data_IF_162447824461
#
_entry.id   IF_162447824461
#
_cell.length_a   1.000
_cell.length_b   1.000
_cell.length_c   1.000
_cell.angle_alpha   90.00
_cell.angle_beta   90.00
_cell.angle_gamma   90.00
#
_symmetry.space_group_name_H-M   'P 1'
#
loop_
_entity.id
_entity.type
_entity.pdbx_description
1 polymer ?
#
# COMPACT_ATOMS: atom_id res chain seq x y z
N UNK A 1 28.84 -2.07 21.61
CA UNK A 1 28.88 -1.25 20.87
C UNK A 1 30.53 -1.64 20.24
N UNK A 2 30.24 -1.02 18.86
CA UNK A 2 31.96 -0.23 18.28
C UNK A 2 31.87 1.13 18.66
N UNK A 3 33.16 1.64 18.90
CA UNK A 3 33.55 2.78 19.20
C UNK A 3 34.93 3.86 19.10
N UNK A 4 34.93 4.64 18.39
CA UNK A 4 36.38 5.21 18.00
C UNK A 4 36.37 6.46 18.30
N UNK A 5 37.48 7.32 18.80
CA UNK A 5 37.67 8.43 18.96
C UNK A 5 38.73 9.37 18.25
N UNK A 6 38.12 10.53 17.78
CA UNK A 6 39.49 11.35 17.00
C UNK A 6 39.09 13.15 17.19
N UNK A 7 40.39 13.22 17.17
CA UNK A 7 40.31 14.87 17.37
C UNK A 7 40.70 15.38 16.59
N UNK A 8 39.73 16.56 15.94
CA UNK A 8 39.97 17.55 14.73
C UNK A 8 40.54 18.66 15.05
N UNK A 9 41.37 19.76 14.06
CA UNK A 9 41.68 20.95 14.47
C UNK A 9 40.19 21.56 13.42
N UNK A 10 40.32 22.76 13.26
CA UNK A 10 39.44 23.88 12.61
C UNK A 10 39.87 23.76 10.87
N UNK A 11 39.02 23.02 10.49
CA UNK A 11 38.94 22.98 8.72
C UNK A 11 39.56 21.45 8.16
N UNK A 12 39.74 20.57 9.48
CA UNK A 12 39.94 19.36 9.41
C UNK A 12 38.68 18.16 9.26
N UNK A 13 38.40 17.26 8.05
CA UNK A 13 37.29 16.49 8.38
C UNK A 13 37.64 14.97 8.25
N UNK A 14 37.17 14.26 9.29
CA UNK A 14 37.30 12.99 9.14
C UNK A 14 36.44 12.01 8.65
N UNK A 15 36.08 10.90 7.70
CA UNK A 15 35.12 10.11 7.32
C UNK A 15 35.72 8.79 7.96
N UNK A 16 35.01 8.21 8.84
CA UNK A 16 34.31 6.74 8.97
C UNK A 16 33.67 5.93 8.36
N UNK A 17 33.48 4.53 7.84
CA UNK A 17 32.86 3.47 7.58
C UNK A 17 32.75 2.40 8.09
N UNK A 18 31.09 2.72 8.43
CA UNK A 18 30.67 0.92 9.16
C UNK A 18 30.27 -0.30 8.13
N UNK A 19 30.95 -0.99 8.15
CA UNK A 19 30.69 -2.75 7.35
C UNK A 19 30.14 -3.52 8.59
N UNK A 20 29.63 -3.88 7.44
CA UNK A 20 29.00 -5.64 8.09
C UNK A 20 29.61 -6.83 7.24
N UNK A 21 30.35 -7.75 8.07
CA UNK A 21 30.48 -8.72 6.93
C UNK A 21 30.51 -10.59 7.88
N UNK A 22 29.69 -10.74 6.64
CA UNK A 22 29.17 -12.39 7.38
C UNK A 22 30.73 -13.14 8.19
N UNK A 23 31.75 -13.19 7.72
CA UNK A 23 32.73 -13.49 8.37
C UNK A 23 34.14 -12.59 8.43
N UNK A 24 34.07 -12.38 9.83
CA UNK A 24 35.54 -11.39 9.87
C UNK A 24 36.66 -12.28 9.97
N UNK A 25 36.58 -13.12 10.11
CA UNK A 25 37.38 -13.92 9.87
C UNK A 25 38.06 -14.58 7.86
N UNK A 26 37.52 -14.68 7.38
CA UNK A 26 37.81 -14.60 6.28
C UNK A 26 38.01 -13.27 5.31
N UNK A 27 38.01 -11.74 5.41
CA UNK A 27 37.66 -10.80 5.49
C UNK A 27 39.14 -9.80 5.44
N UNK A 28 40.11 -10.20 5.64
CA UNK A 28 41.34 -9.41 5.45
C UNK A 28 41.08 -8.07 4.16
N UNK A 29 40.95 -8.58 3.07
CA UNK A 29 41.20 -7.61 1.94
C UNK A 29 39.50 -6.58 2.04
N UNK A 30 38.69 -6.60 2.60
CA UNK A 30 37.12 -6.01 2.62
C UNK A 30 37.36 -5.13 3.61
N UNK A 31 37.89 -5.39 5.16
CA UNK A 31 38.37 -4.64 6.30
C UNK A 31 39.47 -3.30 5.62
N UNK A 32 40.22 -4.16 4.82
CA UNK A 32 41.57 -2.84 4.52
C UNK A 32 41.72 -2.24 3.43
N UNK A 33 40.52 -2.38 2.52
CA UNK A 33 40.08 -1.39 1.52
C UNK A 33 39.59 0.24 1.61
N UNK A 34 40.62 0.86 1.98
CA UNK A 34 39.99 2.31 2.39
C UNK A 34 38.63 2.68 1.48
N UNK A 35 37.35 3.45 2.09
CA UNK A 35 36.57 4.04 1.30
C UNK A 35 36.93 5.32 1.18
N UNK A 36 37.36 6.17 -0.10
CA UNK A 36 37.12 7.46 0.24
C UNK A 36 34.97 7.50 0.30
N UNK A 37 35.42 8.09 1.08
CA UNK A 37 33.62 8.52 1.92
C UNK A 37 33.26 10.23 1.08
N UNK A 38 33.97 10.52 0.17
CA UNK A 38 33.72 11.90 -0.35
C UNK A 38 33.29 11.34 -2.05
N UNK A 39 33.87 10.07 -2.43
CA UNK A 39 33.71 9.99 -3.49
C UNK A 39 32.35 8.90 -3.44
N UNK A 40 32.08 8.12 -2.27
CA UNK A 40 31.11 7.62 -1.78
C UNK A 40 29.81 8.21 -2.27
N UNK A 41 29.65 9.45 -1.63
CA UNK A 41 28.82 9.74 -0.88
C UNK A 41 28.30 11.12 -2.43
N UNK A 42 29.31 11.31 -3.55
CA UNK A 42 29.35 11.20 -4.84
C UNK A 42 28.28 10.70 -5.76
N UNK A 43 29.01 9.42 -5.32
CA UNK A 43 28.40 8.42 -6.17
C UNK A 43 27.14 8.13 -6.09
N UNK A 44 26.40 7.75 -4.41
CA UNK A 44 25.37 8.04 -4.22
C UNK A 44 24.44 9.31 -4.30
N UNK A 45 24.43 10.17 -4.41
CA UNK A 45 23.77 11.47 -5.15
C UNK A 45 23.84 11.26 -6.84
N UNK A 46 24.81 10.87 -7.44
CA UNK A 46 24.55 10.75 -8.78
C UNK A 46 23.76 10.20 -9.05
N UNK A 47 24.12 8.16 -8.44
CA UNK A 47 23.15 7.95 -8.60
C UNK A 47 22.16 7.82 -8.52
N UNK A 48 21.31 8.49 -7.10
CA UNK A 48 19.46 9.21 -6.77
C UNK A 48 19.18 10.02 -7.60
N UNK A 49 20.13 10.98 -8.21
CA UNK A 49 19.38 12.28 -9.84
C UNK A 49 19.07 11.70 -10.60
N UNK A 50 19.74 10.49 -11.00
CA UNK A 50 19.85 9.81 -12.33
C UNK A 50 18.80 9.25 -12.16
N UNK A 51 18.26 8.38 -10.97
CA UNK A 51 17.67 7.35 -11.02
C UNK A 51 15.79 8.69 -10.98
N UNK A 52 15.57 9.67 -10.57
CA UNK A 52 14.82 10.30 -10.29
C UNK A 52 14.63 11.15 -11.97
N UNK A 53 15.91 11.42 -12.42
CA UNK A 53 15.66 12.11 -13.99
C UNK A 53 14.78 11.17 -14.47
N UNK A 54 14.70 9.75 -14.26
CA UNK A 54 13.56 8.86 -15.32
C UNK A 54 12.28 9.45 -14.93
N UNK A 55 11.76 10.04 -13.80
CA UNK A 55 10.17 10.59 -13.70
C UNK A 55 9.83 11.23 -14.52
N UNK A 56 8.54 10.67 -15.14
CA UNK A 56 7.69 11.25 -16.37
C UNK A 56 6.96 12.49 -15.46
N UNK A 57 6.87 12.94 -13.73
CA UNK A 57 6.39 13.75 -13.02
C UNK A 57 6.20 14.91 -13.49
N UNK A 58 6.10 15.44 -14.23
CA UNK A 58 6.73 17.31 -14.07
C UNK A 58 5.36 18.37 -13.46
N UNK A 59 4.45 17.95 -12.84
CA UNK A 59 3.42 18.68 -11.87
C UNK A 59 3.56 19.44 -10.70
N UNK A 60 2.81 19.94 -10.37
CA UNK A 60 2.99 21.54 -9.52
C UNK A 60 3.40 20.50 -8.78
N UNK A 61 3.48 19.54 -7.72
CA UNK A 61 3.93 18.60 -6.60
C UNK A 61 5.25 18.12 -6.83
N UNK A 62 5.89 18.42 -7.63
CA UNK A 62 7.15 17.61 -8.00
C UNK A 62 7.74 16.80 -7.29
N UNK A 63 8.35 18.27 -6.47
CA UNK A 63 9.29 17.55 -5.20
C UNK A 63 8.81 16.46 -3.93
N UNK A 64 7.49 16.78 -3.32
CA UNK A 64 7.02 15.32 -2.86
C UNK A 64 6.32 14.37 -3.66
N UNK A 65 5.83 14.39 -5.02
CA UNK A 65 6.13 13.02 -5.35
C UNK A 65 7.39 12.27 -5.87
N UNK A 66 8.43 12.84 -6.14
CA UNK A 66 10.05 12.49 -5.78
C UNK A 66 10.43 12.11 -5.13
N UNK A 67 10.18 12.85 -3.66
CA UNK A 67 10.53 12.49 -2.18
C UNK A 67 9.72 10.86 -2.01
N UNK A 68 8.33 10.74 -2.05
CA UNK A 68 7.85 9.52 -2.59
C UNK A 68 8.21 8.47 -3.27
N UNK A 69 8.53 8.64 -4.47
CA UNK A 69 9.35 8.18 -5.10
C UNK A 69 10.77 7.43 -5.00
N UNK A 70 11.51 8.47 -4.17
CA UNK A 70 12.72 7.66 -3.49
C UNK A 70 12.35 6.51 -2.26
N UNK A 71 11.13 6.94 -1.51
CA UNK A 71 11.08 6.40 -0.27
C UNK A 71 10.63 4.93 -0.37
N UNK A 72 9.58 4.65 -1.88
CA UNK A 72 9.35 3.83 -2.51
C UNK A 72 10.66 2.60 -2.78
N UNK A 73 11.15 3.47 -3.54
CA UNK A 73 12.69 2.65 -3.92
C UNK A 73 13.90 2.69 -3.15
N UNK A 74 13.64 2.92 -1.51
CA UNK A 74 14.71 2.54 -0.60
C UNK A 74 13.81 1.24 0.31
N UNK A 75 12.25 1.35 0.22
CA UNK A 75 11.44 0.01 0.63
C UNK A 75 11.36 -1.03 -0.45
N UNK A 76 12.41 -1.03 -1.35
CA UNK A 76 12.44 -1.89 -2.77
C UNK A 76 13.90 -2.88 -2.04
N UNK A 77 13.73 -4.12 -1.63
CA UNK A 77 15.12 -4.99 -1.78
C UNK A 77 15.74 -5.21 -3.01
N UNK A 78 16.72 -4.55 -2.81
CA UNK A 78 17.44 -4.42 -4.30
C UNK A 78 17.97 -6.19 -4.50
N UNK A 79 18.16 -6.76 -3.83
CA UNK A 79 18.41 -8.50 -4.40
C UNK A 79 17.03 -8.95 -5.00
N UNK A 80 16.04 -8.90 -4.24
CA UNK A 80 15.13 -9.68 -5.61
C UNK A 80 14.00 -8.99 -5.71
N UNK A 81 13.63 -7.62 -5.53
CA UNK A 81 12.38 -6.92 -5.96
C UNK A 81 11.23 -6.81 -4.87
N UNK A 82 11.65 -7.46 -4.12
CA UNK A 82 10.56 -7.07 -3.08
C UNK A 82 10.52 -6.10 -2.31
N UNK A 83 9.45 -5.56 -2.48
CA UNK A 83 8.74 -4.15 -1.50
C UNK A 83 8.26 -4.73 -0.09
N UNK A 84 8.59 -3.49 0.70
CA UNK A 84 8.55 -3.94 2.54
C UNK A 84 7.40 -2.88 2.87
N UNK A 85 6.10 -2.96 3.34
CA UNK A 85 5.33 -2.06 3.94
C UNK A 85 5.50 -0.83 4.86
N UNK A 86 7.19 -0.95 5.48
CA UNK A 86 7.13 -0.15 5.75
C UNK A 86 9.28 -0.56 6.10
N UNK A 87 10.18 0.42 6.50
CA UNK A 87 11.17 -0.57 7.73
C UNK A 87 11.42 -0.18 8.60
N UNK A 88 10.09 -0.21 9.40
CA UNK A 88 9.91 -0.52 11.08
C UNK A 88 9.01 -1.71 11.67
N UNK A 89 9.44 -1.85 12.76
CA UNK A 89 8.19 -2.37 13.89
C UNK A 89 7.96 -1.75 14.71
N UNK A 90 6.92 -2.72 15.55
CA UNK A 90 6.42 -2.17 16.53
C UNK A 90 6.31 -0.14 16.73
N UNK A 91 6.06 -0.05 16.07
CA UNK A 91 5.86 1.76 15.97
C UNK A 91 4.22 1.86 16.96
N UNK A 92 4.06 2.77 17.62
CA UNK A 92 2.64 2.55 17.86
C UNK A 92 1.95 3.37 16.86
N UNK A 93 0.13 2.82 16.88
CA UNK A 93 -0.77 3.65 16.31
C UNK A 93 -1.69 4.57 17.50
N UNK A 94 -1.00 4.33 18.62
CA UNK A 94 -1.41 4.84 19.72
C UNK A 94 -0.02 4.65 21.00
N UNK A 95 0.05 6.06 21.42
CA UNK A 95 1.43 6.08 22.40
C UNK A 95 0.67 5.34 23.67
N UNK A 96 1.22 4.28 24.15
CA UNK A 96 1.58 3.73 25.65
C UNK A 96 0.80 2.65 25.14
N UNK A 97 -0.53 2.37 23.57
CA UNK A 97 -1.11 1.55 23.10
C UNK A 97 -0.64 0.11 22.94
N UNK A 98 -1.57 -0.69 22.56
CA UNK A 98 -1.14 -1.98 22.04
C UNK A 98 -0.88 -2.62 20.37
N UNK A 99 -1.36 -1.61 19.61
CA UNK A 99 -1.57 -1.44 18.51
C UNK A 99 0.58 -1.30 17.80
N UNK A 100 1.02 -2.25 18.00
CA UNK A 100 2.47 -1.93 17.51
C UNK A 100 3.09 -3.32 16.81
N UNK A 101 2.63 -3.29 15.29
CA UNK A 101 2.56 -4.65 14.38
C UNK A 101 4.39 -4.34 13.88
N UNK A 102 4.82 -5.48 13.18
CA UNK A 102 6.26 -5.49 12.54
C UNK A 102 5.45 -5.33 10.86
N UNK A 103 6.25 -4.47 10.25
CA UNK A 103 5.42 -3.52 8.63
C UNK A 103 6.99 -4.30 7.57
N UNK A 104 7.90 -5.15 8.35
CA UNK A 104 9.11 -5.25 7.38
C UNK A 104 8.76 -6.48 6.39
N UNK A 105 7.39 -6.75 6.20
CA UNK A 105 7.26 -7.95 5.32
C UNK A 105 6.75 -6.97 4.24
N UNK A 106 7.07 -8.59 2.51
CA UNK A 106 5.61 -7.96 1.72
C UNK A 106 4.39 -7.90 1.75
N UNK A 107 3.68 -7.40 2.07
CA UNK A 107 2.31 -7.19 1.62
C UNK A 107 1.89 -7.52 -0.24
N UNK A 108 1.12 -8.42 -0.36
CA UNK A 108 0.82 -8.56 -1.81
C UNK A 108 0.21 -6.96 -2.21
N UNK A 109 -0.84 -6.70 -1.11
CA UNK A 109 -1.36 -5.13 -1.17
C UNK A 109 -0.37 -4.21 -1.61
N UNK A 110 0.07 -4.22 -0.80
CA UNK A 110 1.25 -2.86 -0.14
C UNK A 110 2.30 -2.38 -1.68
N UNK A 111 2.99 -3.78 -2.13
CA UNK A 111 3.77 -3.75 -3.43
C UNK A 111 2.96 -3.84 -4.79
N UNK A 112 1.76 -4.21 -4.49
CA UNK A 112 1.00 -4.28 -5.98
C UNK A 112 0.22 -2.65 -6.25
N UNK A 113 -0.08 -2.43 -4.96
CA UNK A 113 0.01 -0.77 -5.38
C UNK A 113 1.03 0.06 -5.49
N UNK A 114 1.66 -0.31 -4.96
CA UNK A 114 3.56 0.68 -5.24
C UNK A 114 4.01 0.39 -6.91
N UNK A 115 3.53 -1.04 -7.15
CA UNK A 115 4.06 -1.06 -8.75
C UNK A 115 2.92 0.11 -9.76
N UNK A 116 2.23 0.09 -9.40
CA UNK A 116 0.99 1.35 -10.07
C UNK A 116 2.21 2.74 -9.62
N UNK A 117 2.14 3.02 -9.15
CA UNK A 117 3.51 4.33 -8.73
C UNK A 117 4.24 4.43 -9.71
N UNK A 118 5.17 3.12 -9.67
CA UNK A 118 6.34 3.23 -10.32
C UNK A 118 5.77 3.31 -11.97
N UNK A 119 4.98 2.65 -12.17
CA UNK A 119 4.52 2.39 -13.55
C UNK A 119 4.28 3.65 -14.06
N UNK A 120 3.02 4.33 -13.11
CA UNK A 120 2.79 5.48 -13.19
C UNK A 120 3.91 6.73 -13.88
N UNK A 121 5.37 6.49 -12.48
CA UNK A 121 6.19 7.87 -13.05
C UNK A 121 7.51 7.02 -13.27
N UNK A 122 7.45 6.35 -14.45
CA UNK A 122 8.16 5.75 -15.75
C UNK A 122 9.03 4.67 -14.95
N UNK A 123 8.98 4.63 -13.87
CA UNK A 123 10.32 3.35 -13.45
C UNK A 123 9.84 1.97 -13.43
N UNK A 124 10.00 1.62 -14.89
CA UNK A 124 9.63 -0.03 -15.57
C UNK A 124 10.47 -0.92 -14.90
N UNK A 125 12.04 -0.30 -14.47
CA UNK A 125 12.62 -1.30 -14.04
C UNK A 125 12.27 -2.19 -12.77
N UNK A 126 12.18 -1.11 -11.93
CA UNK A 126 11.43 -1.91 -10.71
C UNK A 126 9.88 -2.64 -10.60
N UNK A 127 9.51 -2.15 -11.22
CA UNK A 127 8.23 -2.38 -11.64
C UNK A 127 8.61 -4.04 -12.63
N UNK A 128 9.45 -4.31 -13.17
CA UNK A 128 9.78 -5.57 -13.94
C UNK A 128 10.34 -6.85 -12.73
N UNK A 129 10.86 -5.80 -12.36
CA UNK A 129 11.82 -6.43 -11.12
C UNK A 129 10.70 -7.33 -9.81
N UNK A 130 10.08 -6.35 -9.48
CA UNK A 130 8.63 -7.22 -8.28
C UNK A 130 7.89 -8.00 -9.30
N UNK A 131 7.59 -7.69 -10.84
CA UNK A 131 6.85 -8.60 -11.25
C UNK A 131 7.08 -9.99 -11.10
N UNK A 132 8.54 -10.02 -11.23
CA UNK A 132 9.25 -11.39 -11.04
C UNK A 132 9.26 -12.05 -9.85
N UNK A 133 9.61 -11.17 -8.81
CA UNK A 133 9.44 -12.00 -7.34
C UNK A 133 8.05 -11.92 -7.72
N UNK A 134 7.04 -11.86 -7.77
CA UNK A 134 5.31 -11.96 -7.83
C UNK A 134 5.13 -13.31 -8.53
N UNK A 135 5.49 -13.34 -9.67
CA UNK A 135 5.54 -14.43 -10.51
C UNK A 135 6.08 -16.18 -9.84
N UNK A 136 7.36 -15.57 -8.94
CA UNK A 136 7.75 -17.13 -8.04
C UNK A 136 6.79 -17.15 -6.96
N UNK A 137 6.04 -16.29 -6.60
CA UNK A 137 4.93 -16.29 -5.62
C UNK A 137 3.61 -16.96 -6.26
N UNK A 138 3.30 -16.80 -6.64
CA UNK A 138 1.70 -17.21 -7.27
C UNK A 138 1.87 -18.58 -7.96
N UNK A 139 3.22 -18.96 -7.97
CA UNK A 139 3.15 -20.23 -9.23
C UNK A 139 3.64 -21.45 -7.71
N UNK A 140 3.70 -21.31 -6.80
CA UNK A 140 3.62 -21.56 -5.15
C UNK A 140 2.34 -22.87 -5.53
N UNK A 141 2.66 -23.81 -4.51
CA UNK A 141 1.18 -24.48 -4.38
C UNK A 141 0.00 -24.17 -3.48
N UNK A 142 -0.89 -24.15 -3.49
CA UNK A 142 -2.25 -23.81 -2.75
C UNK A 142 -2.04 -23.69 -1.04
N UNK A 143 -2.31 -22.50 -0.38
CA UNK A 143 -2.79 -22.43 1.14
C UNK A 143 -3.53 -23.01 1.50
N UNK A 144 -3.49 -22.92 3.07
CA UNK A 144 -4.90 -22.79 3.73
C UNK A 144 -5.99 -21.84 3.31
N UNK A 145 -5.32 -20.06 3.36
CA UNK A 145 -6.17 -19.32 2.65
C UNK A 145 -6.11 -18.87 0.83
N UNK A 146 -5.91 -20.16 -0.09
CA UNK A 146 -5.84 -20.42 -1.83
C UNK A 146 -4.72 -19.98 -1.87
N UNK A 147 -4.84 -19.67 -3.40
CA UNK A 147 -3.47 -19.64 -3.98
C UNK A 147 -2.50 -18.69 -4.02
N UNK A 148 -2.58 -17.84 -2.83
CA UNK A 148 -1.59 -16.68 -2.78
C UNK A 148 -1.69 -16.61 -1.06
N UNK A 149 -0.37 -16.27 -0.26
CA UNK A 149 -0.44 -16.26 0.79
C UNK A 149 -0.60 -14.50 1.06
N UNK A 150 -1.40 -13.86 2.54
CA UNK A 150 -1.20 -12.78 2.39
C UNK A 150 -0.01 -11.30 1.80
N UNK A 151 1.00 -11.96 2.55
CA UNK A 151 2.22 -11.58 2.92
C UNK A 151 3.50 -12.77 2.95
N UNK A 152 4.91 -11.78 2.61
CA UNK A 152 6.30 -12.91 2.13
C UNK A 152 7.33 -12.05 3.45
N UNK A 153 8.06 -12.86 3.51
CA UNK A 153 9.61 -12.39 3.85
C UNK A 153 9.91 -11.62 2.60
N UNK A 154 10.89 -10.70 2.68
CA UNK A 154 12.09 -10.24 1.53
C UNK A 154 12.36 -11.20 0.28
N UNK A 155 12.65 -12.53 0.90
CA UNK A 155 13.31 -13.73 0.10
C UNK A 155 12.34 -14.72 -0.13
N UNK A 156 10.58 -14.20 0.12
CA UNK A 156 9.84 -15.50 -0.12
C UNK A 156 8.91 -15.87 0.84
N UNK A 157 10.32 -16.17 2.11
CA UNK A 157 9.61 -17.27 3.09
C UNK A 157 8.28 -16.98 3.67
N UNK A 158 7.74 -18.13 4.16
CA UNK A 158 6.23 -18.01 4.26
C UNK A 158 5.64 -17.75 5.60
N UNK A 159 6.63 -18.44 6.47
CA UNK A 159 6.40 -18.28 8.19
C UNK A 159 7.40 -16.87 8.58
N UNK A 160 6.12 -16.46 9.04
CA UNK A 160 6.31 -14.92 10.25
C UNK A 160 5.56 -15.26 10.80
N UNK A 161 6.44 -16.00 12.31
CA UNK A 161 5.27 -16.20 13.57
C UNK A 161 5.58 -14.83 14.26
N UNK A 162 4.14 -14.09 15.11
CA UNK A 162 4.31 -12.92 15.69
C UNK A 162 4.68 -13.48 17.06
N UNK A 163 5.50 -12.81 17.22
CA UNK A 163 6.51 -13.06 18.62
C UNK A 163 6.54 -11.85 19.80
N UNK A 164 5.84 -11.33 20.60
CA UNK A 164 6.02 -10.35 21.64
C UNK A 164 7.72 -10.70 22.53
N UNK A 165 8.30 -9.30 22.33
CA UNK A 165 9.53 -9.02 22.70
C UNK A 165 9.95 -8.58 23.63
N UNK A 166 9.25 -9.33 25.15
CA UNK A 166 8.89 -8.81 26.41
C UNK A 166 9.97 -8.38 27.23
N UNK A 167 11.37 -7.99 26.71
CA UNK A 167 12.60 -7.37 27.10
C UNK A 167 13.05 -6.19 26.66
N UNK A 168 11.99 -5.96 25.66
CA UNK A 168 12.27 -4.64 25.21
C UNK A 168 10.89 -3.32 25.82
N UNK A 169 11.43 -2.33 25.83
CA UNK A 169 10.28 -1.18 26.34
C UNK A 169 9.27 -0.64 25.16
N UNK A 170 10.05 -0.79 24.05
CA UNK A 170 9.31 -0.46 23.08
C UNK A 170 9.03 1.54 23.28
N UNK A 171 8.61 1.36 22.05
CA UNK A 171 8.83 3.17 21.66
C UNK A 171 7.98 3.80 22.20
N UNK A 172 8.61 4.83 23.31
CA UNK A 172 8.07 6.07 24.47
C UNK A 172 7.28 4.72 25.09
N UNK A 173 7.40 3.84 25.59
CA UNK A 173 7.18 2.62 26.86
C UNK A 173 5.73 2.01 26.10
N UNK A 174 5.26 2.27 24.60
CA UNK A 174 4.50 1.64 23.96
C UNK A 174 4.83 -0.10 23.98
N UNK A 175 4.07 -0.58 24.53
CA UNK A 175 4.30 -2.18 24.34
C UNK A 175 2.90 -2.76 24.03
N UNK A 176 3.28 -4.24 23.28
CA UNK A 176 4.49 -5.10 23.22
C UNK A 176 5.05 -4.68 21.82
N UNK A 177 6.58 -4.57 22.14
CA UNK A 177 7.33 -4.74 21.02
C UNK A 177 6.99 -6.05 20.60
N UNK A 178 6.67 -6.25 19.41
CA UNK A 178 6.70 -7.62 18.47
C UNK A 178 7.76 -7.67 17.24
N UNK A 179 7.77 -9.32 16.64
CA UNK A 179 8.34 -9.85 15.55
C UNK A 179 7.97 -10.48 14.79
N UNK A 180 7.25 -10.89 13.26
CA UNK A 180 6.13 -11.64 12.86
C UNK A 180 4.87 -10.23 12.73
N UNK A 181 4.31 -10.82 11.60
CA UNK A 181 2.70 -10.69 11.96
C UNK A 181 1.52 -11.87 11.89
N UNK A 182 0.48 -12.24 12.96
CA UNK A 182 -0.12 -12.31 13.05
C UNK A 182 -1.21 -12.70 11.69
N UNK A 183 -1.33 -11.27 10.86
CA UNK A 183 -2.14 -11.67 9.54
C UNK A 183 -2.12 -12.66 8.54
N UNK A 184 -0.76 -12.90 8.69
CA UNK A 184 -0.37 -14.05 7.84
C UNK A 184 -1.60 -15.29 8.01
N UNK A 185 -2.09 -15.48 8.47
CA UNK A 185 -3.02 -16.80 8.73
C UNK A 185 -4.38 -16.33 8.19
N UNK A 186 -4.99 -15.15 7.74
CA UNK A 186 -6.12 -14.71 7.37
C UNK A 186 -6.22 -14.46 5.94
N UNK A 187 -7.39 -14.58 5.57
CA UNK A 187 -8.33 -14.93 4.63
C UNK A 187 -8.17 -13.17 3.52
N UNK A 188 -7.75 -13.25 2.97
CA UNK A 188 -7.79 -11.46 2.55
C UNK A 188 -8.57 -11.76 0.86
N UNK A 189 -9.42 -11.44 0.55
CA UNK A 189 -10.11 -11.56 -0.72
C UNK A 189 -9.14 -10.69 -1.28
N UNK A 190 -9.08 -9.44 -0.72
CA UNK A 190 -8.92 -8.26 -1.92
C UNK A 190 -7.92 -8.12 -2.59
N UNK A 191 -6.84 -8.98 -2.34
CA UNK A 191 -5.40 -8.95 -2.52
C UNK A 191 -5.36 -9.35 -4.10
N UNK A 192 -6.32 -10.68 -4.43
CA UNK A 192 -6.55 -11.06 -5.70
C UNK A 192 -6.71 -9.80 -7.07
N UNK A 193 -7.72 -8.71 -6.50
CA UNK A 193 -8.09 -8.00 -7.28
C UNK A 193 -6.85 -6.84 -7.15
N UNK A 194 -6.36 -6.38 -6.26
CA UNK A 194 -5.03 -5.47 -6.24
C UNK A 194 -4.14 -6.35 -6.82
N UNK A 195 -3.44 -7.26 -6.87
CA UNK A 195 -2.42 -8.17 -7.33
C UNK A 195 -2.81 -8.24 -9.37
N UNK A 196 -4.48 -8.49 -9.87
CA UNK A 196 -4.48 -8.82 -10.65
C UNK A 196 -4.48 -7.43 -11.68
N UNK A 197 -4.98 -6.05 -10.67
CA UNK A 197 -5.30 -5.05 -11.46
C UNK A 197 -3.86 -4.58 -11.67
N UNK A 198 -2.53 -4.95 -10.75
CA UNK A 198 -1.34 -4.35 -11.01
C UNK A 198 -0.44 -5.03 -12.29
N UNK A 199 -0.90 -6.42 -12.66
CA UNK A 199 -0.34 -6.99 -13.40
C UNK A 199 -1.16 -6.66 -14.78
N UNK A 200 -2.79 -6.01 -15.14
CA UNK A 200 -2.65 -5.71 -15.85
C UNK A 200 -2.30 -4.56 -16.30
N UNK A 201 -1.89 -4.10 -15.23
CA UNK A 201 -1.43 -2.26 -15.53
C UNK A 201 -0.09 -3.12 -15.96
N UNK A 202 0.90 -3.44 -15.62
CA UNK A 202 2.18 -4.14 -15.75
C UNK A 202 2.24 -4.41 -17.75
N UNK A 203 1.30 -5.11 -17.94
CA UNK A 203 1.04 -5.54 -19.39
C UNK A 203 0.64 -4.48 -20.43
N UNK A 204 -0.26 -3.43 -19.36
CA UNK A 204 -0.28 -2.16 -19.94
C UNK A 204 0.90 -1.43 -20.61
N UNK A 205 1.72 -0.82 -19.64
CA UNK A 205 2.69 0.16 -19.30
C UNK A 205 4.20 -0.41 -19.42
N UNK A 206 4.14 -1.57 -18.71
CA UNK A 206 5.48 -2.24 -18.71
C UNK A 206 5.57 -3.45 -19.92
N UNK A 207 5.64 -4.68 -19.53
CA UNK A 207 6.08 -5.55 -20.65
C UNK A 207 5.18 -6.82 -20.51
N UNK A 208 4.46 -7.38 -21.51
CA UNK A 208 3.54 -8.39 -21.97
C UNK A 208 3.67 -9.16 -21.06
N UNK A 209 2.52 -10.37 -20.25
CA UNK A 209 2.84 -11.19 -19.78
C UNK A 209 3.14 -12.59 -20.25
N UNK A 210 3.95 -13.25 -20.03
CA UNK A 210 4.20 -14.77 -20.62
C UNK A 210 2.80 -15.84 -20.33
N UNK A 211 3.06 -16.72 -21.23
CA UNK A 211 1.73 -17.57 -21.13
C UNK A 211 1.56 -18.66 -19.46
N UNK A 212 2.65 -18.59 -19.06
CA UNK A 212 2.93 -19.58 -18.12
C UNK A 212 2.45 -18.68 -17.01
N UNK A 213 2.86 -17.29 -16.40
CA UNK A 213 2.03 -16.69 -15.67
C UNK A 213 0.63 -16.32 -15.98
N UNK A 214 0.13 -15.89 -17.29
CA UNK A 214 -1.24 -16.21 -17.52
C UNK A 214 -2.19 -17.69 -16.92
N UNK A 215 -1.57 -18.66 -16.71
CA UNK A 215 -2.16 -19.69 -16.30
C UNK A 215 -2.21 -19.81 -14.75
N UNK A 216 -1.44 -19.31 -13.86
CA UNK A 216 -1.79 -18.90 -12.73
C UNK A 216 -2.57 -17.58 -12.17
N UNK A 217 -2.82 -16.44 -13.53
CA UNK A 217 -3.85 -15.69 -13.15
C UNK A 217 -5.37 -15.82 -13.42
N UNK A 218 -5.29 -16.92 -14.37
CA UNK A 218 -6.27 -17.48 -14.54
C UNK A 218 -6.95 -18.78 -13.56
N UNK A 219 -5.75 -19.59 -13.10
CA UNK A 219 -6.18 -20.59 -11.79
C UNK A 219 -6.67 -19.26 -10.75
N UNK A 220 -6.26 -17.80 -10.38
CA UNK A 220 -6.62 -17.69 -9.28
C UNK A 220 -8.00 -16.89 -9.44
N UNK A 221 -8.02 -16.31 -10.90
CA UNK A 221 -9.50 -15.83 -11.58
C UNK A 221 -10.50 -16.83 -11.19
N UNK A 222 -10.39 -18.07 -11.78
CA UNK A 222 -11.42 -19.35 -11.09
C UNK A 222 -11.22 -19.75 -9.62
N UNK A 223 -10.26 -19.09 -8.77
CA UNK A 223 -10.47 -19.43 -7.68
C UNK A 223 -11.70 -18.76 -7.04
N UNK A 224 -11.36 -17.20 -7.57
CA UNK A 224 -12.51 -15.91 -6.68
C UNK A 224 -13.72 -16.36 -7.46
N UNK A 225 -14.27 -16.69 -8.74
CA UNK A 225 -15.09 -16.95 -8.89
C UNK A 225 -15.92 -17.79 -8.04
N UNK A 226 -15.10 -18.99 -6.58
CA UNK A 226 -15.76 -19.66 -6.16
C UNK A 226 -15.98 -19.35 -4.97
N UNK A 227 -15.49 -18.59 -4.57
CA UNK A 227 -14.79 -18.11 -2.74
C UNK A 227 -15.30 -16.80 -2.88
N UNK A 228 -15.94 -15.74 -3.95
CA UNK A 228 -15.91 -14.23 -3.94
C UNK A 228 -17.49 -13.90 -2.58
N UNK A 229 -17.84 -15.28 -1.96
CA UNK A 229 -19.20 -15.21 -1.36
C UNK A 229 -18.88 -15.32 0.02
N UNK A 230 -17.58 -15.90 -0.13
CA UNK A 230 -17.03 -16.03 1.65
C UNK A 230 -16.86 -14.67 2.26
N UNK A 231 -16.84 -14.74 3.86
CA UNK A 231 -16.50 -13.70 4.72
C UNK A 231 -14.87 -13.63 4.85
N UNK A 232 -14.35 -12.55 5.14
CA UNK A 232 -13.21 -12.44 4.60
C UNK A 232 -12.65 -11.48 5.54
N UNK A 233 -11.07 -10.96 6.36
CA UNK A 233 -10.58 -10.09 7.10
C UNK A 233 -10.46 -8.55 6.40
N UNK A 234 -10.62 -8.39 4.78
CA UNK A 234 -10.50 -7.58 4.15
C UNK A 234 -8.84 -6.60 4.35
N UNK A 235 -9.01 -5.09 4.09
CA UNK A 235 -7.61 -4.50 4.02
C UNK A 235 -7.51 -4.34 5.15
N UNK A 236 -8.38 -3.60 6.14
CA UNK A 236 -7.83 -3.19 7.43
C UNK A 236 -7.71 -4.67 8.66
N UNK A 237 -7.52 -5.65 7.76
CA UNK A 237 -6.78 -7.22 8.60
C UNK A 237 -7.58 -7.22 9.98
N UNK A 238 -9.19 -7.07 9.98
CA UNK A 238 -10.07 -6.73 11.14
C UNK A 238 -9.84 -8.01 11.86
N UNK A 239 -9.58 -7.96 12.80
CA UNK A 239 -9.37 -8.67 14.07
C UNK A 239 -10.55 -9.47 14.59
N UNK A 240 -11.59 -8.48 14.53
CA UNK A 240 -13.21 -8.63 15.28
C UNK A 240 -14.20 -9.29 14.42
N UNK A 241 -13.72 -10.46 13.17
CA UNK A 241 -14.21 -11.63 12.69
C UNK A 241 -14.46 -11.64 11.15
N UNK A 242 -14.43 -12.30 10.48
CA UNK A 242 -14.96 -12.53 8.89
C UNK A 242 -16.16 -11.90 8.91
N UNK A 243 -16.39 -10.97 7.93
CA UNK A 243 -17.24 -10.50 6.97
C UNK A 243 -17.64 -10.14 5.38
N UNK A 244 -18.69 -10.05 4.98
CA UNK A 244 -18.52 -9.87 3.77
C UNK A 244 -18.21 -8.48 3.34
N UNK A 245 -16.99 -7.80 3.34
CA UNK A 245 -17.28 -6.81 3.51
C UNK A 245 -17.26 -6.26 1.97
N UNK A 246 -17.24 -4.96 2.12
CA UNK A 246 -18.04 -4.35 0.51
C UNK A 246 -16.35 -3.88 -0.26
N UNK A 247 -15.20 -3.60 0.20
CA UNK A 247 -13.89 -3.66 -0.14
C UNK A 247 -13.23 -4.81 -0.76
N UNK A 248 -13.67 -6.10 0.04
CA UNK A 248 -13.05 -7.05 -0.74
C UNK A 248 -13.96 -7.89 -1.56
N UNK A 249 -15.20 -7.06 -2.14
CA UNK A 249 -16.43 -7.86 -2.56
C UNK A 249 -15.84 -6.76 -4.15
N UNK A 250 -15.81 -5.50 -3.84
CA UNK A 250 -15.21 -4.93 -4.90
C UNK A 250 -13.91 -5.15 -5.47
N UNK A 251 -12.99 -5.83 -4.82
CA UNK A 251 -11.17 -6.14 -4.93
C UNK A 251 -11.32 -7.76 -5.93
N UNK A 252 -12.49 -8.35 -5.33
CA UNK A 252 -13.03 -9.31 -6.29
C UNK A 252 -13.87 -9.03 -7.79
N UNK A 253 -14.61 -8.02 -7.81
CA UNK A 253 -15.02 -8.13 -8.74
C UNK A 253 -13.80 -7.19 -10.13
N UNK A 254 -12.52 -6.84 -9.55
CA UNK A 254 -11.63 -5.88 -9.87
C UNK A 254 -10.85 -7.24 -10.61
N UNK A 255 -10.59 -8.15 -9.38
CA UNK A 255 -10.25 -9.07 -10.51
C UNK A 255 -10.54 -9.82 -11.36
N UNK A 256 -11.88 -10.57 -11.62
CA UNK A 256 -12.39 -10.74 -12.50
C UNK A 256 -12.61 -9.20 -14.15
N UNK A 257 -13.04 -8.40 -13.74
CA UNK A 257 -12.94 -7.55 -15.01
C UNK A 257 -11.47 -7.42 -15.76
N UNK A 258 -10.30 -7.11 -14.56
CA UNK A 258 -8.91 -7.28 -15.03
C UNK A 258 -8.45 -8.43 -15.74
N UNK A 259 -8.36 -9.50 -15.58
CA UNK A 259 -8.84 -10.95 -16.37
C UNK A 259 -9.47 -10.93 -17.38
N UNK A 260 -10.89 -10.34 -17.19
CA UNK A 260 -11.51 -10.90 -18.51
C UNK A 260 -10.72 -9.27 -19.65
N UNK A 261 -10.34 -8.29 -19.07
CA UNK A 261 -9.76 -7.27 -20.11
C UNK A 261 -8.29 -7.47 -20.81
N UNK A 262 -7.68 -8.60 -19.52
CA UNK A 262 -6.29 -9.19 -19.98
C UNK A 262 -6.25 -10.06 -21.20
N UNK A 263 -7.32 -11.00 -21.05
CA UNK A 263 -8.00 -12.05 -21.85
C UNK A 263 -8.48 -11.82 -23.20
N UNK A 264 -9.21 -10.89 -23.79
CA UNK A 264 -9.31 -9.94 -24.84
C UNK A 264 -8.14 -9.12 -25.48
N UNK A 265 -7.77 -8.03 -24.41
CA UNK A 265 -6.35 -7.61 -25.42
C UNK A 265 -5.33 -8.48 -26.07
N UNK A 266 -5.11 -9.96 -25.43
CA UNK A 266 -4.11 -10.53 -25.78
C UNK A 266 -4.68 -11.93 -26.40
N UNK A 267 -6.35 -11.85 -26.67
CA UNK A 267 -6.54 -13.50 -27.16
C UNK A 267 -6.42 -14.60 -26.08
N UNK A 268 -6.11 -14.39 -25.12
CA UNK A 268 -5.89 -15.26 -24.18
C UNK A 268 -7.10 -16.38 -23.72
N UNK A 269 -6.14 -17.41 -23.81
CA UNK A 269 -7.84 -18.66 -23.51
C UNK A 269 -8.30 -18.50 -22.09
N UNK A 270 -9.89 -18.38 -22.15
CA UNK A 270 -10.24 -18.16 -20.67
C UNK A 270 -11.96 -19.09 -20.51
N UNK A 271 -12.72 -19.45 -19.63
CA UNK A 271 -14.04 -19.63 -19.86
C UNK A 271 -14.52 -18.03 -19.49
N UNK A 272 -15.09 -17.58 -20.37
CA UNK A 272 -15.16 -16.29 -19.92
C UNK A 272 -16.94 -16.31 -19.75
N UNK A 273 -17.66 -17.30 -20.32
CA UNK A 273 -19.16 -17.08 -19.35
C UNK A 273 -19.19 -17.29 -18.01
N UNK A 274 -18.02 -18.40 -17.53
CA UNK A 274 -17.97 -18.50 -15.80
C UNK A 274 -17.60 -17.18 -15.22
N UNK A 275 -16.43 -16.23 -16.14
CA UNK A 275 -15.89 -15.45 -15.10
C UNK A 275 -17.21 -14.30 -15.17
N UNK A 276 -17.57 -13.66 -16.21
CA UNK A 276 -18.27 -13.14 -16.66
C UNK A 276 -19.52 -13.06 -15.74
N UNK A 277 -20.47 -13.81 -15.74
CA UNK A 277 -21.09 -14.28 -14.68
C UNK A 277 -20.77 -13.74 -13.02
N UNK A 278 -19.78 -14.53 -13.13
CA UNK A 278 -19.20 -14.02 -11.44
C UNK A 278 -18.84 -12.75 -11.19
N UNK A 279 -18.17 -11.33 -11.98
CA UNK A 279 -18.02 -10.55 -12.24
C UNK A 279 -19.25 -9.82 -12.06
N UNK A 280 -20.13 -10.39 -12.60
CA UNK A 280 -21.78 -9.52 -12.73
C UNK A 280 -22.51 -9.56 -11.62
N UNK A 281 -22.52 -11.22 -11.08
CA UNK A 281 -22.85 -11.49 -9.78
C UNK A 281 -22.33 -10.23 -8.84
N UNK A 282 -21.10 -10.30 -8.32
CA UNK A 282 -20.44 -9.50 -7.11
C UNK A 282 -20.79 -8.16 -7.81
N UNK A 283 -21.08 -7.52 -8.94
CA UNK A 283 -21.58 -5.91 -9.18
C UNK A 283 -22.67 -5.93 -8.64
N UNK A 284 -23.62 -6.84 -8.92
CA UNK A 284 -25.29 -7.19 -8.87
C UNK A 284 -25.04 -6.68 -6.41
N UNK A 285 -24.58 -7.64 -6.43
CA UNK A 285 -24.63 -7.97 -4.86
C UNK A 285 -23.69 -6.33 -4.09
N UNK A 286 -22.61 -5.96 -4.69
CA UNK A 286 -22.33 -4.75 -3.94
C UNK A 286 -23.56 -3.63 -4.10
N UNK A 287 -23.94 -3.49 -5.51
CA UNK A 287 -24.86 -2.83 -5.56
C UNK A 287 -26.08 -2.58 -4.44
N UNK A 288 -26.58 -3.85 -4.39
CA UNK A 288 -27.74 -4.24 -3.74
C UNK A 288 -27.46 -4.33 -2.21
N UNK A 289 -26.47 -4.79 -1.53
CA UNK A 289 -26.42 -5.28 -0.39
C UNK A 289 -25.43 -4.32 0.38
N UNK A 290 -24.27 -3.55 -0.74
CA UNK A 290 -23.32 -2.68 0.15
C UNK A 290 -23.65 -1.39 0.04
N UNK A 291 -25.03 -0.87 -0.83
CA UNK A 291 -25.70 0.89 -0.82
C UNK A 291 -26.64 0.58 0.18
N UNK A 292 -26.31 1.92 1.30
CA UNK A 292 -27.88 1.83 2.34
C UNK A 292 -28.57 3.14 1.31
N UNK A 293 -29.17 3.01 1.30
CA UNK A 293 -30.32 4.10 0.36
C UNK A 293 -30.59 5.08 1.71
N UNK A 294 -30.81 4.73 2.85
CA UNK A 294 -31.42 6.05 3.71
C UNK A 294 -29.88 6.72 4.52
N UNK A 295 -28.93 6.01 4.80
CA UNK A 295 -27.31 7.02 4.67
C UNK A 295 -27.24 7.98 3.09
N UNK A 296 -27.35 7.17 2.41
CA UNK A 296 -26.90 7.17 1.02
C UNK A 296 -25.58 7.51 0.73
N UNK A 297 -25.13 6.36 1.17
CA UNK A 297 -23.43 5.72 1.20
C UNK A 297 -23.03 4.29 0.89
N UNK A 298 -22.23 3.71 0.32
CA UNK A 298 -21.59 2.59 0.91
C UNK A 298 -21.26 2.23 2.13
N UNK A 299 -21.53 1.12 2.68
CA UNK A 299 -21.29 0.88 3.93
C UNK A 299 -20.30 0.05 3.76
N UNK A 300 -19.36 -0.61 5.36
CA UNK A 300 -18.28 -1.32 5.18
C UNK A 300 -18.29 -3.14 5.00
N UNK A 301 -19.65 -3.55 5.54
CA UNK A 301 -19.94 -5.06 5.02
C UNK A 301 -20.82 -4.87 4.76
N UNK A 302 -21.69 -5.94 4.49
CA UNK A 302 -22.89 -6.04 3.93
C UNK A 302 -23.22 -6.63 5.25
N UNK A 303 -24.77 -6.00 5.68
CA UNK A 303 -25.68 -5.79 6.42
C UNK A 303 -25.57 -4.70 8.12
N UNK A 304 -24.41 -4.00 7.54
CA UNK A 304 -24.33 -3.23 8.74
C UNK A 304 -24.20 -1.57 8.24
N UNK A 305 -24.51 -0.55 8.71
CA UNK A 305 -24.28 0.77 8.84
C UNK A 305 -23.32 1.54 8.67
N UNK A 306 -22.53 1.31 8.72
CA UNK A 306 -20.81 1.52 9.37
C UNK A 306 -20.25 2.00 8.21
N UNK A 307 -19.57 3.01 7.97
CA UNK A 307 -18.60 3.96 7.22
C UNK A 307 -17.30 2.88 6.87
N UNK A 308 -16.63 3.30 5.46
CA UNK A 308 -15.56 2.55 5.53
C UNK A 308 -14.37 3.91 4.48
N UNK A 309 -13.81 4.14 4.97
CA UNK A 309 -12.98 5.26 3.65
C UNK A 309 -12.27 4.24 2.46
N UNK A 310 -12.22 3.21 2.66
CA UNK A 310 -11.68 2.15 1.24
C UNK A 310 -13.11 2.22 0.36
N UNK A 311 -14.21 2.30 0.50
CA UNK A 311 -15.04 2.34 -0.37
C UNK A 311 -14.86 3.52 -1.29
N UNK A 312 -13.73 4.38 -0.64
CA UNK A 312 -13.75 5.88 -1.83
C UNK A 312 -12.87 5.27 -3.30
N UNK A 313 -12.46 4.05 -3.13
CA UNK A 313 -11.83 3.43 -4.05
C UNK A 313 -12.46 2.94 -5.09
N UNK A 314 -13.91 2.66 -5.26
CA UNK A 314 -15.10 2.49 -5.95
C UNK A 314 -14.73 3.10 -7.59
N UNK A 315 -14.61 4.34 -7.20
CA UNK A 315 -14.18 5.45 -8.26
C UNK A 315 -12.90 5.64 -8.97
N UNK A 316 -11.95 4.81 -8.26
CA UNK A 316 -10.70 4.59 -8.47
C UNK A 316 -10.40 3.81 -9.69
N UNK A 317 -11.01 2.92 -9.06
CA UNK A 317 -10.97 1.14 -9.54
C UNK A 317 -11.67 0.97 -10.67
N UNK A 318 -12.49 2.64 -11.23
CA UNK A 318 -13.59 2.27 -12.25
C UNK A 318 -15.09 1.35 -12.07
N UNK A 319 -15.32 1.32 -10.82
CA UNK A 319 -16.34 0.25 -10.08
C UNK A 319 -17.37 1.26 -10.91
N UNK A 320 -17.54 2.35 -10.27
CA UNK A 320 -18.60 3.53 -10.35
C UNK A 320 -18.26 4.99 -10.80
N UNK A 321 -19.00 5.06 -11.90
CA UNK A 321 -19.01 6.76 -12.18
C UNK A 321 -18.56 7.31 -10.91
N UNK A 322 -17.51 8.56 -11.41
CA UNK A 322 -17.21 9.79 -10.50
C UNK A 322 -18.39 10.88 -9.69
N UNK A 323 -18.92 10.86 -10.66
CA UNK A 323 -20.52 11.88 -10.53
C UNK A 323 -21.78 10.99 -10.37
N UNK A 324 -21.57 9.67 -10.00
CA UNK A 324 -22.75 8.93 -9.74
C UNK A 324 -23.18 8.84 -8.00
N UNK A 325 -24.30 9.73 -8.44
CA UNK A 325 -25.07 10.52 -6.91
C UNK A 325 -24.76 9.48 -5.86
N UNK A 326 -24.54 8.13 -6.15
CA UNK A 326 -23.75 7.18 -4.77
C UNK A 326 -22.79 7.38 -4.19
N UNK A 327 -21.48 7.43 -4.99
CA UNK A 327 -20.39 8.05 -4.55
C UNK A 327 -20.13 8.94 -4.23
N UNK A 328 -20.73 10.05 -4.89
CA UNK A 328 -21.21 11.59 -4.64
C UNK A 328 -21.39 11.33 -2.57
N UNK A 329 -22.65 10.80 -2.48
CA UNK A 329 -23.20 10.58 -0.96
C UNK A 329 -22.26 9.71 -0.02
N UNK A 330 -21.09 8.91 -0.54
CA UNK A 330 -19.98 8.13 0.25
C UNK A 330 -19.37 9.51 0.59
N UNK A 331 -18.74 9.79 -0.70
CA UNK A 331 -17.37 11.21 -0.08
C UNK A 331 -18.10 12.09 0.63
N UNK A 332 -19.52 13.32 0.40
CA UNK A 332 -20.08 13.63 1.29
C UNK A 332 -20.08 12.80 3.24
N UNK A 333 -20.55 11.33 3.04
CA UNK A 333 -20.78 11.35 4.39
C UNK A 333 -18.95 10.79 4.84
N UNK A 334 -17.97 10.57 4.39
CA UNK A 334 -16.65 10.53 5.18
C UNK A 334 -16.12 11.87 5.25
N UNK A 335 -16.47 12.66 4.28
CA UNK A 335 -15.96 14.18 4.82
C UNK A 335 -16.74 14.72 6.02
N UNK A 336 -18.07 14.04 6.48
CA UNK A 336 -18.98 14.60 7.36
C UNK A 336 -18.52 13.54 8.76
N UNK A 337 -18.11 12.67 8.83
CA UNK A 337 -18.55 11.48 9.71
C UNK A 337 -17.34 10.39 9.99
N UNK A 338 -15.98 10.54 9.39
CA UNK A 338 -14.98 9.84 8.95
C UNK A 338 -13.46 10.80 8.92
N UNK A 339 -13.97 12.31 8.72
CA UNK A 339 -13.15 13.47 8.68
C UNK A 339 -12.81 13.95 10.57
N UNK A 340 -11.58 14.11 10.90
CA UNK A 340 -11.58 15.29 11.79
C UNK A 340 -10.41 15.83 11.28
N UNK A 341 -11.24 17.38 11.18
CA UNK A 341 -10.75 18.59 10.08
C UNK A 341 -10.18 18.09 8.27
N UNK A 342 -9.33 17.83 8.19
CA UNK A 342 -8.92 17.21 7.06
C UNK A 342 -8.42 15.64 7.15
N UNK A 343 -8.34 14.70 8.01
CA UNK A 343 -7.74 13.94 8.44
C UNK A 343 -8.71 12.93 8.41
N UNK A 344 -8.57 11.77 7.80
CA UNK A 344 -9.89 11.38 7.51
C UNK A 344 -9.12 9.49 8.00
N UNK A 345 -10.40 8.98 9.11
CA UNK A 345 -10.36 7.59 10.21
C UNK A 345 -10.72 6.76 8.84
N UNK A 346 -10.42 5.22 9.14
CA UNK A 346 -10.11 3.68 8.30
C UNK A 346 -11.39 3.60 8.18
N UNK A 347 -12.31 3.38 9.33
CA UNK A 347 -13.94 3.31 9.29
C UNK A 347 -14.43 4.08 10.60
N UNK A 348 -15.69 3.76 10.85
CA UNK A 348 -16.77 4.65 11.85
C UNK A 348 -16.15 3.98 13.63
N UNK A 349 -15.22 4.56 13.81
CA UNK A 349 -15.15 3.75 15.51
C UNK A 349 -16.79 3.51 16.57
N UNK A 350 -16.44 2.19 17.21
CA UNK A 350 -17.89 2.05 17.56
C UNK A 350 -19.04 1.95 16.94
N UNK A 351 -18.87 1.72 15.18
CA UNK A 351 -20.09 0.99 14.34
C UNK A 351 -19.44 0.05 13.62
N UNK A 352 -19.87 -0.62 13.39
CA UNK A 352 -20.03 -2.10 12.30
C UNK A 352 -18.40 -2.70 12.92
N UNK A 353 -17.40 -3.46 11.92
CA UNK A 353 -16.91 -4.02 12.58
C UNK A 353 -15.52 -3.46 12.93
N UNK A 354 -14.98 -3.24 13.83
CA UNK A 354 -13.74 -2.56 14.65
C UNK A 354 -13.02 -3.99 14.46
N UNK A 355 -11.32 -3.15 15.05
CA UNK A 355 -10.84 -4.15 14.66
C UNK A 355 -10.60 -5.14 15.99
N UNK A 356 -11.56 -5.09 16.53
CA UNK A 356 -11.14 -5.79 17.79
C UNK A 356 -10.65 -5.54 18.68
N UNK A 357 -9.69 -4.44 18.96
CA UNK A 357 -9.11 -3.68 19.70
C UNK A 357 -9.21 -2.73 20.59
N UNK A 358 -8.47 -2.78 22.28
CA UNK A 358 -9.26 -1.29 22.68
C UNK A 358 -8.13 -0.06 22.73
N UNK A 359 -8.68 0.91 22.76
CA UNK A 359 -7.79 2.29 22.69
C UNK A 359 -8.27 3.11 21.38
N UNK A 360 -7.63 4.33 21.16
CA UNK A 360 -7.89 5.08 20.05
C UNK A 360 -7.27 4.85 18.95
N UNK A 361 -7.79 5.13 17.87
CA UNK A 361 -6.96 5.12 16.32
C UNK A 361 -6.37 6.72 16.16
N UNK A 362 -5.01 6.84 15.96
CA UNK A 362 -5.25 8.58 14.84
C UNK A 362 -6.13 8.19 13.61
N UNK A 363 -5.76 9.13 12.29
CA UNK A 363 -6.52 8.98 10.77
C UNK A 363 -5.45 8.32 10.40
N UNK A 364 -5.99 7.66 9.50
CA UNK A 364 -5.16 6.95 8.85
C UNK A 364 -4.19 7.81 7.40
N UNK A 365 -3.32 7.76 7.16
CA UNK A 365 -2.74 8.94 5.90
C UNK A 365 -3.10 8.63 4.80
N UNK A 366 -3.19 7.20 4.07
CA UNK A 366 -3.68 6.92 2.69
C UNK A 366 -5.28 7.30 2.72
N UNK A 367 -5.88 7.20 4.19
CA UNK A 367 -7.44 7.62 3.46
C UNK A 367 -7.83 8.88 3.10
N UNK A 368 -6.92 9.84 3.40
CA UNK A 368 -7.02 11.42 3.40
C UNK A 368 -6.32 11.54 2.01
N UNK A 369 -5.70 11.00 1.73
CA UNK A 369 -5.17 10.89 0.12
C UNK A 369 -6.18 9.87 -0.99
N UNK A 370 -6.99 9.12 -0.69
CA UNK A 370 -8.07 8.52 -1.19
C UNK A 370 -9.18 9.50 -1.56
N UNK A 371 -9.33 10.31 -0.31
CA UNK A 371 -10.15 11.47 -0.50
C UNK A 371 -9.79 12.40 -1.08
N UNK A 372 -8.51 12.94 -1.12
CA UNK A 372 -8.54 13.95 -2.17
C UNK A 372 -8.52 13.46 -3.36
N UNK A 373 -8.24 12.09 -4.06
CA UNK A 373 -8.26 11.71 -5.42
C UNK A 373 -9.95 11.37 -6.12
N UNK A 374 -10.98 11.25 -4.98
CA UNK A 374 -12.04 10.88 -4.40
C UNK A 374 -12.84 12.42 -5.17
N UNK A 375 -12.32 13.03 -4.76
CA UNK A 375 -12.98 14.57 -5.15
C UNK A 375 -12.68 14.51 -6.29
N UNK A 376 -11.10 14.63 -6.36
CA UNK A 376 -10.58 15.53 -7.73
C UNK A 376 -11.30 15.31 -8.77
N UNK A 377 -12.00 13.53 -9.24
CA UNK A 377 -12.50 12.65 -9.74
C UNK A 377 -14.02 13.02 -10.09
N UNK A 378 -14.60 13.65 -8.87
CA UNK A 378 -16.05 14.08 -8.72
C UNK A 378 -15.88 15.45 -9.29
N UNK A 379 -14.62 16.18 -9.59
CA UNK A 379 -14.50 17.47 -10.16
C UNK A 379 -14.78 18.41 -9.17
N UNK A 380 -14.55 17.85 -7.87
CA UNK A 380 -14.66 19.21 -6.72
C UNK A 380 -13.01 19.59 -6.28
N UNK A 381 -12.69 20.30 -7.25
CA UNK A 381 -11.13 20.49 -7.80
C UNK A 381 -10.84 21.51 -6.11
N UNK A 382 -11.39 22.59 -5.64
CA UNK A 382 -10.94 23.39 -4.61
C UNK A 382 -10.96 22.72 -3.38
N UNK A 383 -11.64 21.71 -3.14
CA UNK A 383 -11.81 21.20 -1.89
C UNK A 383 -10.83 19.95 -1.97
N UNK A 384 -10.32 19.30 -3.25
CA UNK A 384 -9.24 18.21 -3.32
C UNK A 384 -7.85 18.84 -2.96
N UNK A 385 -7.71 20.09 -3.47
CA UNK A 385 -6.46 20.72 -3.03
C UNK A 385 -6.56 21.41 -1.68
N UNK A 386 -7.58 22.13 -1.74
CA UNK A 386 -7.24 22.57 -0.23
C UNK A 386 -6.41 21.35 0.84
N UNK A 387 -7.51 20.09 0.72
CA UNK A 387 -7.13 18.30 1.66
C UNK A 387 -5.42 18.01 1.73
N UNK A 388 -5.59 18.62 -0.12
CA UNK A 388 -4.25 17.73 0.00
C UNK A 388 -2.93 18.54 0.11
N UNK A 389 -3.16 20.12 -0.29
CA UNK A 389 -1.93 21.57 0.47
C UNK A 389 -2.14 21.19 1.99
N UNK A 390 -2.92 20.73 2.36
CA UNK A 390 -2.93 20.86 4.17
C UNK A 390 -2.69 19.14 4.11
N UNK A 391 -2.59 18.65 3.60
CA UNK A 391 -2.15 17.37 3.69
C UNK A 391 -0.61 16.95 3.82
N UNK A 392 -0.02 17.61 3.39
CA UNK A 392 1.60 17.98 2.89
C UNK A 392 2.38 18.48 4.37
N UNK A 393 1.34 19.34 4.85
CA UNK A 393 2.19 19.79 6.12
C UNK A 393 2.54 18.76 7.57
N UNK A 394 1.71 17.92 7.23
CA UNK A 394 2.12 16.51 8.33
C UNK A 394 3.47 15.92 7.78
N UNK A 395 4.37 15.79 6.47
CA UNK A 395 5.19 15.41 6.51
C UNK A 395 6.16 15.49 7.34
N UNK A 396 7.02 14.95 7.98
CA UNK A 396 8.31 15.24 8.61
C UNK A 396 9.49 16.44 7.76
N UNK A 397 10.63 16.68 8.90
CA UNK A 397 11.19 17.70 7.88
C UNK A 397 12.00 16.54 6.70
N UNK A 398 11.46 15.61 6.44
CA UNK A 398 12.32 14.85 5.52
C UNK A 398 11.40 14.89 4.25
N UNK A 399 9.74 15.29 4.59
CA UNK A 399 9.02 15.12 3.35
C UNK A 399 8.24 13.76 4.03
N UNK A 400 8.50 12.92 4.87
CA UNK A 400 8.39 11.89 4.96
C UNK A 400 6.81 11.67 5.74
N UNK A 401 6.31 10.29 5.89
CA UNK A 401 4.74 10.29 6.69
C UNK A 401 5.01 9.06 6.85
N UNK A 402 4.21 8.49 8.26
CA UNK A 402 3.60 7.74 8.65
C UNK A 402 2.24 7.16 8.42
N UNK A 403 2.44 5.82 8.70
CA UNK A 403 0.26 5.37 8.74
C UNK A 403 -0.37 6.55 9.33
N UNK A 404 -0.68 6.66 10.53
CA UNK A 404 -1.30 7.63 10.94
C UNK A 404 -0.63 8.84 11.58
N UNK A 405 -1.63 9.59 11.63
CA UNK A 405 -1.43 11.16 12.42
C UNK A 405 -2.71 10.81 13.67
N UNK A 406 -2.06 11.47 14.81
CA UNK A 406 -2.24 11.78 15.69
C UNK A 406 -3.08 13.23 15.98
N UNK A 407 -3.84 12.57 17.32
CA UNK A 407 -4.58 14.36 17.50
C UNK A 407 -4.18 15.88 17.27
N UNK A 408 -2.75 15.57 17.64
CA UNK A 408 -1.83 16.78 18.04
C UNK A 408 -0.69 16.81 16.30
N UNK A 409 -1.51 16.15 15.58
CA UNK A 409 -0.13 16.38 14.42
C UNK A 409 0.77 15.21 14.35
N UNK A 410 0.92 14.64 15.70
CA UNK A 410 2.33 13.40 15.43
C UNK A 410 2.32 12.45 14.73
N UNK A 411 3.36 11.94 14.06
CA UNK A 411 3.62 10.66 13.16
C UNK A 411 3.18 9.85 14.49
N UNK A 412 2.73 8.71 13.86
CA UNK A 412 2.12 7.09 14.91
C UNK A 412 1.65 6.34 13.85
N UNK A 413 2.46 5.09 13.93
CA UNK A 413 2.13 3.58 13.38
C UNK A 413 3.88 3.71 12.81
N UNK A 414 3.87 2.90 11.85
CA UNK A 414 4.88 2.07 11.01
C UNK A 414 5.27 3.43 10.21
N UNK A 415 7.00 3.87 10.04
CA UNK A 415 7.15 4.47 9.45
C UNK A 415 8.71 4.23 8.52
N UNK A 416 9.15 5.39 7.71
CA UNK A 416 7.78 5.43 6.53
C UNK A 416 6.99 4.34 5.77
N UNK A 417 6.03 4.63 5.98
CA UNK A 417 4.75 3.64 5.28
C UNK A 417 4.54 3.50 3.77
N UNK A 418 5.00 2.44 2.94
CA UNK A 418 4.76 2.80 1.42
C UNK A 418 3.77 3.28 0.94
N UNK A 419 2.80 2.87 1.86
CA UNK A 419 0.84 2.56 1.22
C UNK A 419 0.55 4.24 1.29
N UNK A 420 1.12 4.95 2.16
CA UNK A 420 0.35 6.56 2.61
C UNK A 420 1.50 7.32 1.61
N UNK A 421 2.83 7.01 1.31
CA UNK A 421 3.62 7.41 -0.18
C UNK A 421 3.20 7.29 -1.53
N UNK A 422 2.66 6.27 -1.93
CA UNK A 422 1.98 5.58 -2.76
C UNK A 422 0.38 6.55 -3.13
N UNK A 423 -0.81 6.72 -2.00
CA UNK A 423 -1.54 7.54 -1.97
C UNK A 423 -1.44 8.81 -2.29
N UNK A 424 -0.36 9.31 -1.66
CA UNK A 424 0.21 10.82 -2.07
C UNK A 424 0.48 10.88 -3.23
N UNK A 425 1.37 9.74 -4.27
CA UNK A 425 1.61 10.26 -5.97
C UNK A 425 0.79 9.81 -6.56
N UNK A 426 -0.66 9.40 -6.54
CA UNK A 426 -1.93 8.41 -6.97
C UNK A 426 -2.51 9.81 -6.81
N UNK A 427 -2.80 10.52 -5.93
CA UNK A 427 -3.20 12.10 -5.97
C UNK A 427 -2.95 13.12 -6.29
N UNK A 428 -1.64 12.85 -5.76
CA UNK A 428 -0.79 14.24 -6.83
C UNK A 428 -1.07 14.42 -8.20
N UNK A 429 -1.37 12.89 -8.78
CA UNK A 429 -0.74 12.57 -10.48
C UNK A 429 -2.41 13.09 -11.29
N UNK A 430 -3.82 12.53 -10.25
CA UNK A 430 -4.53 12.73 -10.80
C UNK A 430 -5.32 14.20 -10.61
N UNK A 431 -5.46 14.83 -9.36
CA UNK A 431 -5.00 16.11 -9.28
C UNK A 431 -4.85 17.38 -9.86
N UNK A 432 -3.04 17.25 -10.27
CA UNK A 432 -2.55 17.98 -11.08
C UNK A 432 -3.27 17.38 -12.80
N UNK A 433 -3.40 16.97 -13.40
CA UNK A 433 -3.60 16.98 -14.46
C UNK A 433 -5.37 17.24 -14.61
N UNK A 434 -6.32 16.98 -13.59
CA UNK A 434 -7.71 17.73 -13.67
C UNK A 434 -7.50 19.03 -13.17
N UNK A 435 -6.69 19.87 -12.38
CA UNK A 435 -6.09 21.01 -12.45
C UNK A 435 -5.75 21.77 -13.82
N UNK A 436 -4.85 21.01 -14.60
CA UNK A 436 -4.52 21.29 -16.39
C UNK A 436 -5.73 21.22 -17.10
N UNK A 437 -6.57 20.43 -16.66
CA UNK A 437 -7.67 20.24 -18.02
C UNK A 437 -8.73 21.59 -18.02
N UNK A 438 -8.48 22.23 -16.70
CA UNK A 438 -9.67 23.23 -16.33
C UNK A 438 -9.30 24.64 -16.73
N UNK A 439 -8.14 24.91 -17.47
CA UNK A 439 -7.85 26.28 -17.69
C UNK A 439 -7.50 26.94 -19.06
#
# INVERSE_FOLDING_TARGET
>A
GVTADFVLQPGESATFALRQVEDWTAGDGLLSTPINGEDALRRTVEFWRRWLGKSRYKGRWREMVDRSALVLKLLTFEPTGAIVAAATTSLPEEIGGVRNWDYRYVWVRDAAFTLYAFLRLGYTEEAARFMEWLSARVSEEDGPTGPLQLMYGIEGRHELPEVALTHLDGYRGSRPVRVGNGATAQLQLDIYGELIDSVYLFDKYGSPIHYDFWRELRRMAYWVCQCWEQPDESIWEVRGGKRQFVYSKLQCWVALDRTLRLADKRSLPLDRPRVARARDDIYEAIMTHGWDAERRTFVQSFGSSALDASNLLMSLMRFISPTDPRIVGTIDRTLAELASDTLVHRYELGKGAGDGLTGKEGTFSICTFWLVEALARAGRLEDARFIFEKMLTYANHLGLYSEQIGASGELLGNFPQAFTHLGLVSAAFYLDRALGQGG
#
